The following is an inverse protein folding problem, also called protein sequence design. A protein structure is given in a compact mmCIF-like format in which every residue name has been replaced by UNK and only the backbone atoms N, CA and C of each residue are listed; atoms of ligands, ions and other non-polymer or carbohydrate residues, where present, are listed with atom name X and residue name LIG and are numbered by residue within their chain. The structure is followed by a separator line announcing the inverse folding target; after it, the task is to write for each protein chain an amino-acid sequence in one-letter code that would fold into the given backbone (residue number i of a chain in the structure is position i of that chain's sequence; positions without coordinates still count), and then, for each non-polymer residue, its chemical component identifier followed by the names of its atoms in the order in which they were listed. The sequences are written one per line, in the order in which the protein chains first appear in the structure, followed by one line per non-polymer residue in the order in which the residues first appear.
data_IF_336097051446
#
_entry.id   IF_336097051446
#
_cell.length_a   1.000
_cell.length_b   1.000
_cell.length_c   1.000
_cell.angle_alpha   90.00
_cell.angle_beta   90.00
_cell.angle_gamma   90.00
#
_symmetry.space_group_name_H-M   'P 1'
#
loop_
_entity.id
_entity.type
_entity.pdbx_description
1 polymer ?
#
# COMPACT_ATOMS: atom_id res chain seq x y z
N UNK A 1 -8.06 19.56 -2.36
CA UNK A 1 -7.56 18.00 -1.65
C UNK A 1 -6.53 17.75 -1.95
N UNK A 2 -5.35 17.50 -0.82
CA UNK A 2 -3.99 17.38 -0.67
C UNK A 2 -4.40 15.77 0.08
N UNK A 3 -3.66 14.94 -0.27
CA UNK A 3 -3.68 13.54 0.68
C UNK A 3 -3.31 14.13 2.18
N UNK A 4 -2.89 15.06 2.55
CA UNK A 4 -2.19 15.48 4.17
C UNK A 4 -3.58 15.96 4.52
N UNK A 5 -4.26 16.30 3.82
CA UNK A 5 -6.13 17.25 4.51
C UNK A 5 -7.09 15.29 5.00
N UNK A 6 -6.95 14.98 4.17
CA UNK A 6 -7.52 13.49 4.77
C UNK A 6 -7.20 12.70 5.76
N UNK A 7 -5.69 12.78 5.44
CA UNK A 7 -5.02 12.21 7.00
C UNK A 7 -5.47 13.17 8.43
N UNK A 8 -6.00 14.10 7.87
CA UNK A 8 -6.31 14.92 9.50
C UNK A 8 -7.50 14.28 9.38
N UNK A 9 -8.70 13.94 8.58
CA UNK A 9 -10.02 13.80 8.91
C UNK A 9 -10.10 12.23 9.49
N UNK A 10 -9.29 11.38 9.25
CA UNK A 10 -9.11 10.19 9.72
C UNK A 10 -7.67 10.28 11.24
N UNK A 11 -7.81 11.33 12.34
CA UNK A 11 -7.34 11.97 13.39
C UNK A 11 -5.35 11.29 12.74
N UNK A 12 -4.98 11.34 11.79
CA UNK A 12 -3.27 10.96 11.91
C UNK A 12 -2.57 12.20 11.74
N UNK A 13 -1.64 11.88 12.37
CA UNK A 13 -0.19 12.89 12.51
C UNK A 13 0.05 13.26 10.49
N UNK A 14 -0.63 13.94 10.01
CA UNK A 14 0.02 14.38 8.54
C UNK A 14 1.59 14.51 8.45
N UNK A 15 2.39 14.98 8.90
CA UNK A 15 3.20 15.14 9.44
C UNK A 15 4.40 13.78 9.37
N UNK A 16 4.36 12.97 9.55
CA UNK A 16 4.59 11.28 9.82
C UNK A 16 3.98 10.93 8.14
N UNK A 17 3.45 11.14 7.30
CA UNK A 17 3.31 10.50 6.13
C UNK A 17 3.63 11.42 4.39
N UNK A 18 4.05 10.84 3.96
CA UNK A 18 4.56 11.16 2.26
C UNK A 18 3.52 10.46 1.57
N UNK A 19 3.71 10.89 0.24
CA UNK A 19 3.51 10.38 -1.10
C UNK A 19 3.82 8.63 -1.21
N UNK A 20 4.99 8.57 -0.86
CA UNK A 20 5.82 7.29 -0.69
C UNK A 20 4.91 6.27 0.61
N UNK A 21 4.41 7.07 1.11
CA UNK A 21 3.36 6.09 2.56
C UNK A 21 1.68 6.14 1.98
N UNK A 22 1.30 6.80 1.26
CA UNK A 22 0.30 6.68 0.45
C UNK A 22 0.33 5.60 -0.68
N UNK A 23 1.27 5.37 -1.61
CA UNK A 23 1.67 4.70 -2.02
C UNK A 23 1.74 3.01 -1.89
N UNK A 24 2.50 3.59 -0.72
CA UNK A 24 2.87 1.60 -0.17
C UNK A 24 1.60 1.27 0.93
N UNK A 25 0.85 2.41 1.36
CA UNK A 25 -0.67 1.61 1.89
C UNK A 25 -1.60 1.55 0.76
N UNK A 26 -1.68 2.32 -0.32
CA UNK A 26 -2.23 1.85 -1.34
C UNK A 26 -2.04 0.71 -2.10
N UNK A 27 -0.87 0.25 -2.29
CA UNK A 27 -0.27 -1.17 -3.17
C UNK A 27 -0.93 -2.38 -1.66
N UNK A 28 -0.29 -2.39 -0.76
CA UNK A 28 -1.35 -3.15 0.20
C UNK A 28 -2.45 -2.98 0.63
N UNK A 29 -3.33 -2.08 0.57
CA UNK A 29 -4.97 -1.72 0.02
C UNK A 29 -5.13 -2.70 -1.15
N UNK A 30 -4.90 -2.64 -2.30
CA UNK A 30 -4.73 -3.10 -3.41
C UNK A 30 -4.51 -4.96 -3.31
N UNK A 31 -3.57 -5.55 -2.70
CA UNK A 31 -3.02 -6.52 -2.58
C UNK A 31 -4.06 -6.98 -1.56
N UNK A 32 -4.32 -6.65 -0.43
CA UNK A 32 -4.59 -7.78 0.96
C UNK A 32 -6.06 -7.49 1.09
N UNK A 33 -6.82 -6.32 0.85
CA UNK A 33 -8.32 -6.23 0.64
C UNK A 33 -8.77 -6.14 -0.95
N UNK A 34 -8.13 -5.73 -1.85
CA UNK A 34 -8.93 -5.81 -3.30
C UNK A 34 -8.90 -7.46 -3.75
N UNK A 35 -7.60 -7.73 -3.38
CA UNK A 35 -6.99 -9.38 -3.93
C UNK A 35 -6.55 -9.20 -5.18
N UNK A 36 -5.62 -7.79 -5.66
CA UNK A 36 -5.13 -7.66 -6.60
C UNK A 36 -3.93 -8.88 -7.27
N UNK A 37 -3.77 -9.27 -8.16
CA UNK A 37 -1.96 -10.02 -8.42
C UNK A 37 -1.27 -9.03 -8.70
N UNK A 38 -0.21 -9.30 -8.06
CA UNK A 38 1.05 -8.74 -8.55
C UNK A 38 1.24 -7.76 -9.54
N UNK A 39 0.53 -8.21 -10.88
CA UNK A 39 0.69 -7.52 -12.06
C UNK A 39 0.00 -6.03 -12.02
N UNK A 40 -1.82 -6.30 -11.38
CA UNK A 40 -2.69 -5.58 -11.20
C UNK A 40 -1.85 -4.18 -9.89
N UNK A 41 -1.56 -4.68 -9.16
CA UNK A 41 -0.79 -3.82 -8.03
C UNK A 41 0.74 -3.06 -8.83
N UNK A 42 1.47 -4.18 -9.60
CA UNK A 42 2.61 -3.02 -10.29
C UNK A 42 2.27 -2.09 -11.29
N UNK A 43 0.94 -2.32 -12.35
CA UNK A 43 0.76 -1.49 -13.61
C UNK A 43 -0.10 -0.19 -12.26
N UNK A 44 -0.90 -0.46 -11.30
CA UNK A 44 -1.06 0.57 -10.23
C UNK A 44 -0.04 1.39 -9.61
N UNK A 45 0.89 1.14 -9.27
CA UNK A 45 2.07 1.27 -8.42
C UNK A 45 3.03 1.94 -9.73
N UNK A 46 2.97 1.78 -10.86
CA UNK A 46 3.31 2.64 -12.15
C UNK A 46 5.18 1.73 -12.47
N UNK A 47 5.09 0.43 -11.76
CA UNK A 47 6.44 -0.59 -12.04
C UNK A 47 5.94 -1.26 -13.17
N UNK A 48 7.30 -2.12 -14.06
CA UNK A 48 7.49 -2.68 -14.76
C UNK A 48 6.47 -4.38 -14.24
N UNK A 49 6.03 -4.62 -14.93
CA UNK A 49 5.79 -5.85 -14.64
C UNK A 49 6.96 -7.21 -14.94
N UNK A 50 7.68 -6.81 -15.30
CA UNK A 50 9.04 -7.65 -15.10
C UNK A 50 9.33 -7.54 -13.77
N UNK A 51 9.29 -8.33 -13.07
CA UNK A 51 9.59 -9.30 -12.22
C UNK A 51 11.27 -9.29 -11.57
N UNK A 52 11.90 -9.02 -12.69
CA UNK A 52 13.68 -8.63 -12.09
C UNK A 52 13.45 -7.72 -10.59
N UNK A 53 12.35 -6.27 -10.73
CA UNK A 53 12.58 -5.68 -9.70
C UNK A 53 11.82 -5.81 -8.47
N UNK A 54 12.42 -6.48 -7.32
CA UNK A 54 11.91 -6.28 -6.29
C UNK A 54 11.28 -4.87 -5.53
N UNK A 55 11.20 -4.14 -6.11
CA UNK A 55 10.41 -3.07 -5.85
C UNK A 55 9.34 -3.18 -5.00
N UNK A 56 8.11 -3.71 -5.89
CA UNK A 56 6.82 -3.86 -5.18
C UNK A 56 6.95 -4.89 -3.83
N UNK A 57 7.65 -5.69 -3.65
CA UNK A 57 8.03 -6.40 -2.25
C UNK A 57 8.06 -5.69 -0.98
N UNK A 58 8.94 -4.50 -1.43
CA UNK A 58 9.29 -4.01 -0.26
C UNK A 58 7.94 -2.85 -0.24
N UNK A 59 7.36 -2.29 -1.25
CA UNK A 59 5.64 -1.95 -0.68
C UNK A 59 4.58 -2.77 0.04
N UNK A 60 4.94 -4.06 -0.11
CA UNK A 60 4.18 -4.71 0.38
C UNK A 60 4.45 -5.44 1.66
N UNK A 61 6.04 -5.48 1.56
CA UNK A 61 6.23 -6.00 2.92
C UNK A 61 6.77 -5.04 3.50
N UNK A 62 7.03 -5.17 4.89
CA UNK A 62 7.82 -4.25 6.21
C UNK A 62 7.55 -4.95 7.54
N UNK A 63 8.86 -4.61 8.01
CA UNK A 63 9.21 -5.53 9.39
C UNK A 63 8.30 -4.72 10.54
N UNK A 64 7.58 -3.56 9.95
CA UNK A 64 6.64 -3.33 11.57
C UNK A 64 5.11 -3.42 10.62
N UNK A 65 5.19 -3.87 9.32
CA UNK A 65 3.63 -4.87 8.89
C UNK A 65 3.03 -5.36 10.18
N UNK A 66 2.03 -4.58 10.27
CA UNK A 66 0.71 -5.25 10.95
C UNK A 66 -0.30 -6.33 9.96
N UNK A 67 -0.02 -8.02 10.25
CA UNK A 67 -0.68 -9.04 10.01
C UNK A 67 -2.09 -8.75 9.88
N UNK A 68 -2.53 -8.08 8.45
CA UNK A 68 -4.04 -7.70 8.28
C UNK A 68 -4.40 -9.46 8.23
N UNK A 69 -5.49 -10.00 9.20
CA UNK A 69 -5.64 -11.28 8.93
C UNK A 69 -7.12 -11.03 8.40
N UNK A 70 -6.51 -12.50 7.23
CA UNK A 70 -7.76 -12.37 5.78
C UNK A 70 -9.30 -12.78 6.35
N UNK A 71 -10.26 -11.67 5.55
CA UNK A 71 -11.26 -11.95 6.10
C UNK A 71 -12.25 -13.13 6.45
N UNK A 72 -11.54 -14.01 6.25
CA UNK A 72 -12.15 -15.66 6.15
C UNK A 72 -12.24 -16.41 7.15
N UNK A 73 -11.45 -15.56 8.33
CA UNK A 73 -11.01 -15.82 9.37
C UNK A 73 -11.48 -15.27 10.33
N UNK A 74 -12.93 -14.50 10.43
CA UNK A 74 -14.01 -13.56 10.90
C UNK A 74 -15.53 -14.12 11.10
#
# INVERSE_FOLDING_TARGET
DTFKDDLKDVQLRKELYGTHSFQRGGCQYCYQVCQWDLQQVCHWGGWTADFKTLMVVRYLVGVHDERIVPRDKF
#
